data_IF_977077337686
#
_entry.id   IF_977077337686
#
_cell.length_a   1.000
_cell.length_b   1.000
_cell.length_c   1.000
_cell.angle_alpha   90.00
_cell.angle_beta   90.00
_cell.angle_gamma   90.00
#
_symmetry.space_group_name_H-M   'P 1'
#
loop_
_entity.id
_entity.type
_entity.pdbx_description
1 polymer ?
#
# COMPACT_ATOMS: atom_id res chain seq x y z
N UNK A 1 9.82 -32.30 25.11
CA UNK A 1 8.92 -31.76 25.91
C UNK A 1 9.51 -30.32 25.45
N UNK A 2 10.75 -29.99 25.39
CA UNK A 2 11.31 -28.11 24.74
C UNK A 2 10.17 -27.97 23.85
N UNK A 3 10.61 -28.79 23.06
CA UNK A 3 9.88 -27.95 21.15
C UNK A 3 8.39 -27.90 21.42
N UNK A 4 6.94 -28.42 22.29
CA UNK A 4 5.79 -27.90 22.75
C UNK A 4 6.00 -26.49 23.45
N UNK A 5 7.26 -26.03 24.14
CA UNK A 5 7.04 -25.30 24.90
C UNK A 5 7.67 -24.03 23.90
N UNK A 6 8.52 -23.81 23.27
CA UNK A 6 9.13 -23.19 22.09
C UNK A 6 8.12 -22.49 20.86
N UNK A 7 7.12 -24.01 20.98
CA UNK A 7 6.25 -23.26 19.59
C UNK A 7 4.45 -22.36 20.16
N UNK A 8 4.82 -22.81 21.66
CA UNK A 8 3.57 -22.08 22.18
C UNK A 8 4.47 -20.17 22.47
N UNK A 9 5.40 -20.53 22.44
CA UNK A 9 6.35 -19.03 22.77
C UNK A 9 6.10 -18.16 20.94
N UNK A 10 6.23 -19.42 20.64
CA UNK A 10 6.32 -18.37 19.14
C UNK A 10 5.22 -17.71 17.92
N UNK A 11 4.29 -19.13 18.65
CA UNK A 11 2.83 -18.50 18.16
C UNK A 11 2.17 -17.83 19.02
N UNK A 12 2.46 -17.34 20.33
CA UNK A 12 1.66 -16.23 20.99
C UNK A 12 2.36 -15.07 20.58
N UNK A 13 4.36 -14.99 19.85
CA UNK A 13 4.91 -14.03 19.92
C UNK A 13 4.07 -13.22 18.28
N UNK A 14 3.85 -14.37 17.41
CA UNK A 14 3.64 -13.81 15.86
C UNK A 14 1.71 -14.01 16.36
N UNK A 15 0.95 -14.13 16.83
CA UNK A 15 -0.36 -14.02 17.52
C UNK A 15 -0.53 -12.40 17.57
N UNK A 16 1.00 -12.15 18.62
CA UNK A 16 0.53 -10.34 19.41
C UNK A 16 1.00 -9.33 18.08
N UNK A 17 2.22 -9.70 17.34
CA UNK A 17 2.32 -9.11 16.19
C UNK A 17 1.31 -8.90 14.77
N UNK A 18 0.21 -9.67 15.08
CA UNK A 18 -1.04 -9.85 14.31
C UNK A 18 -1.85 -8.62 14.38
N UNK A 19 -1.37 -7.96 15.01
CA UNK A 19 -2.38 -6.72 15.49
C UNK A 19 -2.75 -5.92 14.09
N UNK A 20 -1.97 -5.68 13.46
CA UNK A 20 -1.80 -4.58 12.26
C UNK A 20 -0.57 -4.62 11.73
N UNK A 21 0.01 -4.44 10.29
CA UNK A 21 1.12 -3.86 9.66
C UNK A 21 0.87 -2.56 9.27
N UNK A 22 1.54 -1.22 9.40
CA UNK A 22 2.30 -0.55 8.88
C UNK A 22 2.82 -0.68 8.11
N UNK A 23 2.83 -0.07 6.62
CA UNK A 23 3.94 -0.17 5.75
C UNK A 23 4.22 1.26 4.83
N UNK A 24 5.16 1.84 5.45
CA UNK A 24 6.15 2.72 4.94
C UNK A 24 6.64 2.79 3.30
N UNK A 25 5.87 2.90 1.87
CA UNK A 25 6.70 2.70 1.49
C UNK A 25 7.12 4.35 0.59
N UNK A 26 8.50 4.34 0.66
CA UNK A 26 9.40 5.09 0.52
C UNK A 26 10.24 5.37 -0.37
N UNK A 27 10.42 6.12 -1.24
CA UNK A 27 11.78 6.11 -2.31
C UNK A 27 11.66 7.62 -3.63
N UNK A 28 12.59 7.58 -4.23
CA UNK A 28 12.34 8.68 -5.00
C UNK A 28 11.46 8.97 -5.93
N UNK A 29 10.71 9.60 -6.47
CA UNK A 29 9.77 10.22 -7.65
C UNK A 29 10.11 9.13 -8.71
N UNK A 30 9.08 8.17 -9.26
CA UNK A 30 9.22 7.23 -10.10
C UNK A 30 9.89 5.72 -10.06
N UNK A 31 9.97 5.66 -8.90
CA UNK A 31 10.78 4.11 -8.44
C UNK A 31 9.95 3.41 -8.16
N UNK A 32 8.77 3.22 -8.69
CA UNK A 32 7.14 2.53 -8.22
C UNK A 32 6.69 2.79 -6.83
N UNK A 33 7.00 2.84 -6.05
CA UNK A 33 6.42 3.43 -4.17
C UNK A 33 4.87 3.12 -4.45
N UNK A 34 4.24 4.12 -5.49
CA UNK A 34 2.35 4.21 -5.82
C UNK A 34 2.16 2.83 -6.43
N UNK A 35 2.76 2.23 -7.40
CA UNK A 35 2.15 0.90 -8.25
C UNK A 35 2.05 0.19 -7.06
N UNK A 36 3.57 0.04 -6.12
CA UNK A 36 3.81 -1.36 -5.31
C UNK A 36 2.52 -0.90 -4.09
N UNK A 37 2.23 0.30 -3.58
CA UNK A 37 0.81 0.27 -3.05
C UNK A 37 -0.22 0.04 -3.20
N UNK A 38 -0.65 0.81 -4.82
CA UNK A 38 -1.70 0.11 -5.75
C UNK A 38 -2.12 -1.80 -5.74
N UNK A 39 -0.82 -2.55 -5.43
CA UNK A 39 -0.63 -3.29 -6.26
C UNK A 39 -1.27 -4.28 -4.44
N UNK A 40 -0.44 -3.65 -3.57
CA UNK A 40 -1.13 -4.69 -1.89
C UNK A 40 -2.51 -4.11 -1.91
N UNK A 41 -3.24 -3.15 -2.38
CA UNK A 41 -4.55 -3.01 -2.00
C UNK A 41 -5.91 -4.30 -2.77
N UNK A 42 -4.92 -4.92 -3.75
CA UNK A 42 -5.67 -5.58 -4.34
C UNK A 42 -5.68 -7.26 -3.61
N UNK A 43 -7.13 -7.62 -4.10
CA UNK A 43 -7.62 -9.46 -3.40
C UNK A 43 -6.21 -9.99 -4.12
N UNK A 44 -6.56 -10.91 -3.29
CA UNK A 44 -5.15 -12.09 -3.37
C UNK A 44 -5.44 -12.89 -5.51
N UNK A 45 -6.30 -12.78 -5.56
CA UNK A 45 -6.66 -13.62 -7.05
C UNK A 45 -6.50 -12.52 -7.70
N UNK A 46 -6.20 -11.05 -7.63
CA UNK A 46 -5.44 -10.42 -8.86
C UNK A 46 -4.23 -10.30 -8.56
N UNK A 47 -3.07 -10.44 -7.44
CA UNK A 47 -2.01 -10.82 -7.87
C UNK A 47 -1.40 -11.18 -8.55
N UNK A 48 -2.06 -11.91 -9.38
CA UNK A 48 -1.34 -13.15 -10.38
C UNK A 48 -0.15 -14.02 -9.68
N UNK A 49 0.21 -14.06 -8.37
CA UNK A 49 0.99 -14.58 -7.71
C UNK A 49 0.91 -15.94 -8.47
N UNK A 50 2.04 -16.43 -9.04
CA UNK A 50 2.12 -17.99 -9.64
C UNK A 50 2.09 -19.44 -8.49
N UNK A 51 1.39 -19.87 -9.06
CA UNK A 51 1.40 -21.02 -7.53
C UNK A 51 2.62 -21.42 -7.95
N UNK A 52 3.33 -22.36 -7.21
CA UNK A 52 4.35 -23.36 -6.73
C UNK A 52 4.42 -24.59 -7.84
N UNK A 53 5.40 -25.05 -8.08
CA UNK A 53 5.30 -26.25 -8.87
C UNK A 53 5.60 -26.98 -7.89
N UNK A 54 4.86 -27.75 -8.05
CA UNK A 54 4.51 -29.38 -7.40
C UNK A 54 6.07 -30.42 -7.89
N UNK A 55 6.14 -30.00 -8.96
CA UNK A 55 7.10 -30.94 -9.65
C UNK A 55 8.64 -31.24 -8.50
N UNK A 56 8.92 -29.78 -7.93
CA UNK A 56 9.89 -29.88 -6.95
C UNK A 56 9.94 -30.09 -5.65
N UNK A 57 8.62 -31.16 -5.40
CA UNK A 57 8.17 -32.07 -4.33
C UNK A 57 10.03 -32.41 -3.88
N UNK A 58 10.64 -32.09 -2.73
CA UNK A 58 11.59 -32.53 -1.98
C UNK A 58 12.40 -32.12 -1.73
N UNK A 59 12.75 -30.63 -2.63
CA UNK A 59 13.67 -29.45 -1.80
C UNK A 59 12.79 -28.63 -0.52
N UNK A 60 13.96 -28.03 0.16
CA UNK A 60 13.16 -27.41 1.12
C UNK A 60 12.46 -26.27 1.48
N UNK A 61 13.32 -25.61 -0.09
CA UNK A 61 12.38 -24.47 -0.85
C UNK A 61 11.37 -24.71 -1.04
N UNK A 62 11.13 -25.44 -2.44
CA UNK A 62 9.73 -25.73 -2.97
C UNK A 62 8.54 -26.12 -1.73
N UNK A 63 8.96 -26.52 -0.81
CA UNK A 63 7.95 -26.79 0.20
C UNK A 63 8.05 -25.07 1.29
N UNK A 64 8.65 -24.36 1.19
CA UNK A 64 8.51 -23.36 2.13
C UNK A 64 7.87 -22.58 1.32
N UNK A 65 8.02 -22.78 -0.14
CA UNK A 65 7.32 -21.83 -0.97
C UNK A 65 5.72 -21.89 -1.50
N UNK A 66 5.39 -22.98 -1.16
CA UNK A 66 4.24 -23.73 -0.86
C UNK A 66 3.54 -23.71 0.66
N UNK A 67 4.46 -23.21 1.21
CA UNK A 67 3.40 -22.82 2.65
C UNK A 67 3.33 -21.60 2.72
N UNK A 68 4.20 -20.41 2.17
CA UNK A 68 3.89 -19.54 2.33
C UNK A 68 3.12 -18.74 1.16
N UNK A 69 2.28 -19.84 0.08
CA UNK A 69 1.86 -19.15 -0.75
C UNK A 69 0.32 -20.06 -0.21
N UNK A 70 0.03 -20.86 0.46
CA UNK A 70 -0.85 -21.42 0.71
C UNK A 70 -1.54 -20.88 2.12
N UNK A 71 -0.55 -20.34 2.75
CA UNK A 71 -0.75 -19.44 4.10
C UNK A 71 -1.22 -17.97 3.39
N UNK A 72 -0.76 -17.09 2.67
CA UNK A 72 -1.17 -15.87 1.95
C UNK A 72 -2.41 -16.09 1.35
N UNK A 73 -2.95 -16.75 0.60
CA UNK A 73 -3.87 -17.42 -0.25
C UNK A 73 -5.15 -17.18 1.13
N UNK A 74 -5.33 -18.11 1.67
CA UNK A 74 -5.86 -17.99 2.97
C UNK A 74 -6.13 -16.49 3.21
N UNK A 75 -4.80 -16.24 3.82
CA UNK A 75 -4.85 -14.97 5.08
C UNK A 75 -4.29 -13.57 4.54
N UNK A 76 -4.56 -13.89 2.90
CA UNK A 76 -4.39 -12.23 2.50
C UNK A 76 -5.50 -11.26 3.04
N UNK A 77 -5.13 -10.66 3.41
CA UNK A 77 -6.20 -9.26 3.39
C UNK A 77 -5.61 -8.01 2.77
N UNK A 78 -6.23 -7.05 1.86
CA UNK A 78 -6.07 -6.54 1.13
C UNK A 78 -5.51 -5.55 2.10
N UNK A 79 -4.23 -4.17 1.81
CA UNK A 79 -4.15 -3.12 2.82
C UNK A 79 -4.95 -1.93 2.71
N UNK A 80 -4.86 -1.09 3.40
CA UNK A 80 -5.57 0.26 3.35
C UNK A 80 -4.72 1.13 3.16
N UNK A 81 -5.05 1.52 1.82
CA UNK A 81 -4.11 2.72 1.37
C UNK A 81 -4.22 4.19 1.81
N UNK A 82 -3.45 4.86 2.55
CA UNK A 82 -3.01 5.72 3.45
C UNK A 82 -2.21 6.57 2.31
N UNK A 83 -2.79 8.14 1.65
CA UNK A 83 -1.90 8.70 0.93
C UNK A 83 -1.69 9.94 1.69
N UNK A 84 0.08 10.56 2.07
CA UNK A 84 0.34 11.05 2.99
C UNK A 84 -0.52 12.96 2.56
N UNK A 85 -1.08 12.67 1.02
CA UNK A 85 -1.05 13.62 0.64
C UNK A 85 -2.44 14.21 0.87
N UNK A 86 -3.74 13.13 1.04
CA UNK A 86 -4.58 13.26 1.25
C UNK A 86 -5.10 13.41 3.52
N UNK A 87 -3.82 13.03 3.63
CA UNK A 87 -3.76 13.14 5.02
C UNK A 87 -3.86 14.93 5.52
N UNK A 88 -2.67 15.61 4.73
CA UNK A 88 -2.49 16.66 4.54
C UNK A 88 -3.32 17.83 4.29
N UNK A 89 -4.23 17.30 2.78
CA UNK A 89 -5.48 18.04 2.29
C UNK A 89 -6.23 17.98 3.67
N UNK A 90 -6.41 17.07 3.76
CA UNK A 90 -7.64 16.86 5.02
C UNK A 90 -7.46 18.34 6.28
N UNK A 91 -6.12 17.93 7.18
CA UNK A 91 -5.74 18.84 7.98
C UNK A 91 -5.91 20.55 7.71
N UNK A 92 -5.26 20.62 6.16
CA UNK A 92 -5.11 21.91 5.87
C UNK A 92 -6.75 22.28 5.90
N UNK A 93 -7.84 21.19 5.72
CA UNK A 93 -8.88 21.87 5.17
C UNK A 93 -9.84 22.24 6.94
N UNK A 94 -9.24 20.99 7.67
CA UNK A 94 -9.96 21.67 9.38
C UNK A 94 -8.87 22.92 9.86
N UNK A 95 -7.70 22.69 9.80
CA UNK A 95 -7.43 23.64 10.59
C UNK A 95 -6.71 25.11 9.79
N UNK A 96 -7.18 25.68 8.72
CA UNK A 96 -6.61 26.74 7.53
C UNK A 96 -8.13 27.08 7.59
N UNK A 97 -8.58 28.70 7.97
CA UNK A 97 -9.52 29.61 8.12
C UNK A 97 -9.70 29.45 6.69
N UNK A 98 -11.21 29.18 6.57
CA UNK A 98 -12.08 28.74 5.45
C UNK A 98 -11.65 29.81 4.22
N UNK A 99 -11.99 30.95 4.54
CA UNK A 99 -11.28 32.08 3.81
C UNK A 99 -9.78 31.80 3.08
N UNK A 100 -8.62 31.54 3.69
CA UNK A 100 -7.35 31.61 3.17
C UNK A 100 -7.32 30.20 2.33
N UNK A 101 -7.23 29.41 2.92
CA UNK A 101 -7.22 28.16 1.42
C UNK A 101 -8.13 28.13 0.31
N UNK A 102 -9.40 28.97 -0.04
CA UNK A 102 -10.18 29.28 -0.63
C UNK A 102 -9.92 30.38 -1.30
N UNK A 103 -9.12 31.40 -1.25
CA UNK A 103 -8.61 32.70 -2.10
C UNK A 103 -7.55 31.62 -2.27
N UNK A 104 -6.71 30.83 -1.92
CA UNK A 104 -5.36 30.24 -2.89
C UNK A 104 -6.09 29.50 -3.54
N UNK A 105 -7.27 28.27 -3.52
CA UNK A 105 -8.01 27.70 -4.51
C UNK A 105 -8.42 28.39 -5.80
N UNK A 106 -8.95 29.74 -4.99
CA UNK A 106 -9.50 30.68 -6.20
C UNK A 106 -8.38 31.20 -7.16
N UNK A 107 -6.79 31.68 -6.86
CA UNK A 107 -6.07 32.19 -7.14
C UNK A 107 -5.37 31.09 -8.43
N UNK A 108 -5.21 29.72 -7.99
CA UNK A 108 -4.94 28.88 -8.54
C UNK A 108 -5.54 28.35 -9.59
N UNK A 109 -6.86 28.06 -9.69
CA UNK A 109 -7.71 27.86 -10.91
C UNK A 109 -7.82 29.37 -11.73
N UNK A 110 -7.64 30.48 -11.21
CA UNK A 110 -7.30 31.52 -12.04
C UNK A 110 -6.46 31.52 -13.19
N UNK A 111 -5.32 30.92 -12.24
CA UNK A 111 -3.49 30.44 -13.17
C UNK A 111 -4.18 29.87 -14.16
N UNK A 112 -4.79 28.96 -13.81
CA UNK A 112 -4.83 27.88 -14.54
C UNK A 112 -5.93 28.04 -16.20
N UNK A 113 -6.80 29.04 -15.85
CA UNK A 113 -7.79 29.39 -16.82
C UNK A 113 -6.71 30.26 -18.01
N UNK A 114 -5.68 31.08 -17.66
CA UNK A 114 -5.14 32.09 -17.79
C UNK A 114 -4.10 31.04 -19.57
N UNK A 115 -3.60 30.44 -18.41
CA UNK A 115 -2.47 29.51 -19.40
C UNK A 115 -3.27 28.87 -20.31
N UNK A 116 -4.27 27.61 -19.57
CA UNK A 116 -5.09 27.07 -20.90
C UNK A 116 -5.50 28.19 -22.09
N UNK A 117 -5.96 29.62 -22.11
CA UNK A 117 -6.08 29.75 -23.13
C UNK A 117 -5.17 30.64 -23.82
N UNK A 118 -4.10 30.66 -23.50
CA UNK A 118 -2.58 31.51 -23.92
C UNK A 118 -2.27 30.29 -24.62
N UNK A 119 -2.48 28.85 -24.56
CA UNK A 119 -2.26 27.52 -25.14
C UNK A 119 -3.21 27.50 -26.22
N UNK A 120 -4.33 27.77 -25.99
CA UNK A 120 -5.41 27.70 -27.07
C UNK A 120 -5.44 28.99 -28.02
N UNK A 121 -4.93 30.14 -28.06
CA UNK A 121 -4.13 30.76 -28.64
C UNK A 121 -2.89 30.73 -29.74
N UNK A 122 -2.55 29.92 -29.56
CA UNK A 122 -1.30 29.53 -30.12
C UNK A 122 -0.89 28.12 -30.75
N UNK A 123 -2.65 27.85 -31.68
CA UNK A 123 -2.69 26.90 -32.62
C UNK A 123 -3.94 27.84 -33.35
#
# INVERSE_FOLDING_TARGET
MKDKFNYKIADSLFTSLKGFIVLGLCGRTGSGCSTVSEILTQDFTQLNIPMPSEELKGSVQATEELILYNYAKENWMPFYQIKVSRLMIGFLLEECQKNIFTEYLEKMFDRLSVENRERIKMH
#
